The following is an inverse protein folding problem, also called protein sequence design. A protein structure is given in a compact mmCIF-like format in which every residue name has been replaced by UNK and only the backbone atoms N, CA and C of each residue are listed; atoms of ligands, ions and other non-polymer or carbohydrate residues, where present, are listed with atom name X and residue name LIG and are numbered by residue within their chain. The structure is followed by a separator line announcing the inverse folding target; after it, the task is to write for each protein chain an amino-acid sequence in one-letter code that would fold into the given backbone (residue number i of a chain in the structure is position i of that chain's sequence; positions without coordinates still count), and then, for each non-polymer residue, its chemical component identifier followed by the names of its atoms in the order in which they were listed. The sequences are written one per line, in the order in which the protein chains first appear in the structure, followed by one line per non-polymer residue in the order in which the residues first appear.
data_IF_452106610129
#
_entry.id   IF_452106610129
#
_cell.length_a   1.000
_cell.length_b   1.000
_cell.length_c   1.000
_cell.angle_alpha   90.00
_cell.angle_beta   90.00
_cell.angle_gamma   90.00
#
_symmetry.space_group_name_H-M   'P 1'
#
loop_
_entity.id
_entity.type
_entity.pdbx_description
1 polymer ?
2 non-polymer ?
#
# COMPACT_ATOMS: atom_id res chain seq x y z
N UNK A 1 -20.94 -0.32 24.59
CA UNK A 1 -21.58 -0.41 23.29
C UNK A 1 -20.56 -0.41 22.16
N UNK A 2 -21.05 -0.58 20.94
CA UNK A 2 -20.23 -0.38 19.75
C UNK A 2 -20.15 1.11 19.44
N UNK A 3 -21.28 1.80 19.62
CA UNK A 3 -21.39 3.24 19.39
C UNK A 3 -20.26 4.01 20.06
N UNK A 4 -20.05 3.74 21.34
CA UNK A 4 -19.06 4.45 22.13
C UNK A 4 -17.64 4.17 21.60
N UNK A 5 -17.34 2.90 21.36
CA UNK A 5 -16.06 2.50 20.77
C UNK A 5 -15.75 3.28 19.50
N UNK A 6 -16.70 3.25 18.57
CA UNK A 6 -16.59 3.97 17.30
C UNK A 6 -16.36 5.47 17.48
N UNK A 7 -17.16 6.09 18.34
CA UNK A 7 -17.03 7.52 18.59
C UNK A 7 -15.65 7.88 19.14
N UNK A 8 -15.18 7.13 20.13
CA UNK A 8 -13.83 7.33 20.66
C UNK A 8 -12.74 7.19 19.58
N UNK A 9 -12.81 6.12 18.77
CA UNK A 9 -11.85 5.94 17.70
C UNK A 9 -11.82 7.13 16.76
N UNK A 10 -13.02 7.63 16.46
CA UNK A 10 -13.17 8.82 15.62
C UNK A 10 -12.56 10.05 16.29
N UNK A 11 -12.66 10.12 17.62
CA UNK A 11 -12.07 11.21 18.39
C UNK A 11 -10.55 11.18 18.31
N UNK A 12 -10.00 9.97 18.23
CA UNK A 12 -8.55 9.81 18.19
C UNK A 12 -7.98 9.84 16.77
N UNK A 13 -8.85 9.90 15.77
CA UNK A 13 -8.40 10.12 14.38
C UNK A 13 -7.60 11.44 14.20
N UNK A 14 -7.72 12.34 15.17
CA UNK A 14 -7.06 13.66 15.14
C UNK A 14 -5.56 13.59 15.47
N UNK A 15 -5.24 12.88 16.55
CA UNK A 15 -3.86 12.72 17.01
C UNK A 15 -3.03 11.76 16.14
N UNK A 16 -3.58 10.57 15.88
CA UNK A 16 -2.86 9.48 15.22
C UNK A 16 -2.40 9.77 13.79
N UNK A 17 -1.18 9.32 13.47
CA UNK A 17 -0.64 9.49 12.13
C UNK A 17 -0.70 8.19 11.35
N UNK A 18 -0.34 8.23 10.07
CA UNK A 18 -0.43 7.03 9.25
C UNK A 18 0.68 6.05 9.64
N UNK A 19 1.72 6.57 10.29
CA UNK A 19 2.86 5.77 10.72
C UNK A 19 2.48 4.84 11.88
N UNK A 20 1.46 5.23 12.64
CA UNK A 20 1.01 4.45 13.79
C UNK A 20 0.22 3.20 13.41
N UNK A 21 -0.55 3.29 12.33
CA UNK A 21 -1.35 2.15 11.85
C UNK A 21 -0.82 1.41 10.61
N UNK A 22 0.29 1.86 10.04
CA UNK A 22 0.78 1.34 8.75
C UNK A 22 1.28 -0.11 8.83
N UNK A 23 1.34 -0.77 7.68
CA UNK A 23 2.04 -2.05 7.60
C UNK A 23 3.48 -1.75 7.16
N UNK A 24 4.44 -1.95 8.07
CA UNK A 24 5.82 -1.55 7.75
C UNK A 24 6.38 -2.35 6.57
N UNK A 25 7.33 -1.76 5.85
CA UNK A 25 7.82 -2.31 4.59
C UNK A 25 8.23 -3.79 4.67
N UNK A 26 8.74 -4.21 5.83
CA UNK A 26 9.22 -5.58 6.02
C UNK A 26 8.11 -6.59 6.27
N UNK A 27 6.92 -6.11 6.64
CA UNK A 27 5.77 -7.00 6.79
C UNK A 27 4.93 -7.02 5.51
N UNK A 28 5.36 -6.25 4.51
CA UNK A 28 4.58 -6.07 3.30
C UNK A 28 4.77 -7.21 2.31
N UNK A 29 3.67 -7.66 1.71
CA UNK A 29 3.78 -8.65 0.66
C UNK A 29 3.96 -7.88 -0.66
N UNK A 30 5.14 -8.03 -1.27
CA UNK A 30 5.50 -7.26 -2.46
C UNK A 30 5.99 -8.16 -3.59
N UNK A 31 6.29 -7.57 -4.74
CA UNK A 31 6.80 -8.34 -5.86
C UNK A 31 7.76 -7.53 -6.75
N UNK A 32 8.75 -8.20 -7.33
CA UNK A 32 9.79 -7.53 -8.12
C UNK A 32 9.29 -7.20 -9.51
N UNK A 33 9.65 -6.01 -10.00
CA UNK A 33 9.21 -5.55 -11.31
C UNK A 33 9.64 -6.44 -12.46
N UNK A 34 10.66 -7.27 -12.21
CA UNK A 34 11.20 -8.16 -13.23
C UNK A 34 10.50 -9.51 -13.25
N UNK A 35 9.48 -9.68 -12.41
CA UNK A 35 8.82 -10.99 -12.26
C UNK A 35 8.12 -11.44 -13.54
N UNK A 36 7.96 -12.75 -13.68
CA UNK A 36 7.28 -13.33 -14.83
C UNK A 36 5.99 -13.97 -14.35
N UNK A 37 4.86 -13.69 -15.00
CA UNK A 37 3.63 -14.27 -14.50
C UNK A 37 3.41 -15.61 -15.19
N UNK A 38 3.73 -16.66 -14.45
CA UNK A 38 3.63 -18.04 -14.90
C UNK A 38 2.90 -18.68 -13.75
N UNK A 39 2.45 -19.92 -13.90
CA UNK A 39 1.50 -20.48 -12.95
C UNK A 39 1.89 -20.31 -11.47
N UNK A 40 3.16 -20.53 -11.14
CA UNK A 40 3.61 -20.46 -9.74
C UNK A 40 3.63 -19.05 -9.14
N UNK A 41 4.00 -18.07 -9.96
CA UNK A 41 4.01 -16.68 -9.50
C UNK A 41 2.58 -16.18 -9.24
N UNK A 42 1.70 -16.38 -10.23
CA UNK A 42 0.29 -16.01 -10.07
C UNK A 42 -0.30 -16.78 -8.90
N UNK A 43 0.20 -17.99 -8.68
CA UNK A 43 -0.24 -18.82 -7.57
C UNK A 43 0.15 -18.18 -6.23
N UNK A 44 1.41 -17.79 -6.06
CA UNK A 44 1.82 -17.11 -4.83
C UNK A 44 1.00 -15.85 -4.60
N UNK A 45 0.84 -15.06 -5.67
CA UNK A 45 0.10 -13.80 -5.59
C UNK A 45 -1.33 -14.03 -5.10
N UNK A 46 -2.03 -14.98 -5.72
CA UNK A 46 -3.40 -15.32 -5.32
C UNK A 46 -3.47 -15.89 -3.91
N UNK A 47 -2.49 -16.72 -3.57
CA UNK A 47 -2.41 -17.34 -2.26
C UNK A 47 -2.29 -16.30 -1.15
N UNK A 48 -1.58 -15.20 -1.42
CA UNK A 48 -1.36 -14.15 -0.41
C UNK A 48 -2.66 -13.55 0.12
N UNK A 49 -3.71 -13.59 -0.70
CA UNK A 49 -5.00 -13.05 -0.29
C UNK A 49 -5.12 -11.53 -0.36
N UNK A 50 -4.04 -10.84 -0.73
CA UNK A 50 -4.09 -9.38 -0.80
C UNK A 50 -4.66 -8.89 -2.12
N UNK A 51 -5.49 -7.85 -2.05
CA UNK A 51 -6.07 -7.25 -3.25
C UNK A 51 -5.01 -6.43 -4.00
N UNK A 52 -4.09 -5.82 -3.26
CA UNK A 52 -3.08 -4.95 -3.87
C UNK A 52 -1.63 -5.28 -3.47
N UNK A 53 -0.78 -5.51 -4.47
CA UNK A 53 0.61 -5.91 -4.26
C UNK A 53 1.57 -4.85 -4.81
N UNK A 54 2.28 -4.14 -3.91
CA UNK A 54 3.31 -3.18 -4.33
C UNK A 54 4.38 -3.85 -5.21
N UNK A 55 4.79 -3.13 -6.25
CA UNK A 55 5.79 -3.58 -7.22
C UNK A 55 7.06 -2.76 -7.06
N UNK A 56 8.14 -3.43 -6.66
CA UNK A 56 9.42 -2.78 -6.42
C UNK A 56 10.46 -3.17 -7.47
N UNK A 57 11.42 -2.28 -7.73
CA UNK A 57 12.54 -2.56 -8.63
C UNK A 57 13.85 -2.33 -7.89
N UNK A 58 14.77 -3.29 -7.95
CA UNK A 58 15.98 -3.20 -7.14
C UNK A 58 15.64 -3.40 -5.68
N UNK A 59 15.92 -2.41 -4.84
CA UNK A 59 15.59 -2.48 -3.41
C UNK A 59 14.07 -2.45 -3.17
N UNK A 60 13.63 -3.16 -2.13
CA UNK A 60 12.23 -3.18 -1.71
C UNK A 60 11.65 -1.81 -1.37
N UNK A 61 12.52 -0.84 -1.10
CA UNK A 61 12.06 0.50 -0.76
C UNK A 61 11.88 1.39 -1.99
N UNK A 62 12.21 0.85 -3.16
CA UNK A 62 11.99 1.58 -4.40
C UNK A 62 10.76 0.97 -5.06
N UNK A 63 9.62 1.64 -4.90
CA UNK A 63 8.33 1.09 -5.33
C UNK A 63 7.85 1.83 -6.58
N UNK A 64 7.93 1.16 -7.73
CA UNK A 64 7.52 1.79 -8.99
C UNK A 64 6.05 1.58 -9.33
N UNK A 65 5.40 0.56 -8.75
CA UNK A 65 4.05 0.24 -9.23
C UNK A 65 3.09 -0.42 -8.24
N UNK A 66 1.86 -0.63 -8.70
CA UNK A 66 0.85 -1.34 -7.92
C UNK A 66 0.18 -2.38 -8.81
N UNK A 67 0.24 -3.64 -8.39
CA UNK A 67 -0.45 -4.71 -9.09
C UNK A 67 -1.75 -5.01 -8.34
N UNK A 68 -2.85 -5.22 -9.07
CA UNK A 68 -4.09 -5.68 -8.45
C UNK A 68 -4.32 -7.11 -8.91
N UNK A 69 -4.84 -7.98 -8.04
CA UNK A 69 -5.11 -9.37 -8.46
C UNK A 69 -6.05 -9.45 -9.66
N UNK A 70 -6.99 -8.51 -9.78
CA UNK A 70 -7.90 -8.43 -10.94
C UNK A 70 -7.12 -8.38 -12.25
N UNK A 71 -5.94 -7.76 -12.22
CA UNK A 71 -5.12 -7.62 -13.42
C UNK A 71 -4.63 -8.97 -13.95
N UNK A 72 -4.81 -10.03 -13.15
CA UNK A 72 -4.42 -11.37 -13.57
C UNK A 72 -5.56 -12.11 -14.27
N UNK A 73 -6.74 -11.48 -14.29
CA UNK A 73 -7.95 -12.11 -14.81
C UNK A 73 -7.75 -12.73 -16.19
N UNK A 74 -7.19 -11.95 -17.10
CA UNK A 74 -7.02 -12.38 -18.48
C UNK A 74 -5.63 -12.92 -18.83
N UNK A 75 -4.74 -13.01 -17.85
CA UNK A 75 -3.38 -13.48 -18.12
C UNK A 75 -3.30 -15.01 -18.16
N UNK A 76 -2.71 -15.54 -19.23
CA UNK A 76 -2.54 -16.98 -19.43
C UNK A 76 -1.11 -17.34 -19.00
N UNK A 77 -0.98 -18.31 -18.07
CA UNK A 77 0.33 -18.73 -17.54
C UNK A 77 1.28 -19.26 -18.63
N UNK A 78 0.74 -20.02 -19.57
CA UNK A 78 1.54 -20.59 -20.65
C UNK A 78 2.29 -19.52 -21.44
N UNK A 79 1.77 -18.29 -21.43
CA UNK A 79 2.40 -17.20 -22.15
C UNK A 79 3.63 -16.66 -21.42
N UNK A 80 3.75 -17.01 -20.14
CA UNK A 80 4.85 -16.50 -19.29
C UNK A 80 5.05 -14.99 -19.47
N UNK A 81 3.95 -14.25 -19.38
CA UNK A 81 3.95 -12.80 -19.60
C UNK A 81 4.60 -12.05 -18.44
N UNK A 82 5.63 -11.24 -18.75
CA UNK A 82 6.33 -10.49 -17.70
C UNK A 82 5.43 -9.43 -17.07
N UNK A 83 5.59 -9.21 -15.77
CA UNK A 83 4.77 -8.27 -15.01
C UNK A 83 4.82 -6.84 -15.56
N UNK A 84 5.95 -6.47 -16.18
CA UNK A 84 6.11 -5.13 -16.77
C UNK A 84 5.00 -4.77 -17.75
N UNK A 85 4.59 -5.74 -18.57
CA UNK A 85 3.56 -5.51 -19.59
C UNK A 85 2.20 -5.17 -18.96
N UNK A 86 1.85 -5.88 -17.89
CA UNK A 86 0.62 -5.62 -17.15
C UNK A 86 0.67 -4.29 -16.39
N UNK A 87 1.81 -3.97 -15.77
CA UNK A 87 1.92 -2.67 -15.08
C UNK A 87 1.91 -1.49 -16.06
N UNK A 88 2.48 -1.67 -17.25
CA UNK A 88 2.39 -0.66 -18.30
C UNK A 88 0.94 -0.50 -18.75
N UNK A 89 0.28 -1.62 -19.02
CA UNK A 89 -1.09 -1.61 -19.56
C UNK A 89 -2.10 -0.97 -18.61
N UNK A 90 -2.24 -1.52 -17.41
CA UNK A 90 -3.23 -0.98 -16.48
C UNK A 90 -2.76 0.32 -15.85
N UNK A 91 -1.48 0.38 -15.52
CA UNK A 91 -0.85 1.57 -14.93
C UNK A 91 -1.67 2.17 -13.78
N UNK A 92 -1.88 1.39 -12.72
CA UNK A 92 -2.66 1.88 -11.59
C UNK A 92 -1.88 3.01 -10.93
N UNK A 93 -2.58 4.08 -10.53
CA UNK A 93 -1.96 5.26 -9.92
C UNK A 93 -1.30 4.92 -8.58
N UNK A 94 -0.09 5.44 -8.33
CA UNK A 94 0.58 5.25 -7.05
C UNK A 94 0.41 6.47 -6.16
N UNK A 95 -0.10 6.28 -4.95
CA UNK A 95 -0.26 7.41 -4.05
C UNK A 95 0.73 7.37 -2.90
N UNK A 96 1.39 8.50 -2.64
CA UNK A 96 2.33 8.62 -1.52
C UNK A 96 1.79 9.59 -0.46
N UNK A 97 2.23 9.40 0.78
CA UNK A 97 1.78 10.25 1.89
C UNK A 97 2.90 10.36 2.93
N UNK A 98 2.89 11.39 3.76
CA UNK A 98 3.96 11.54 4.73
C UNK A 98 3.60 10.90 6.07
N UNK A 99 4.58 10.30 6.72
CA UNK A 99 4.38 9.57 7.97
C UNK A 99 3.72 10.40 9.07
N UNK A 100 3.82 11.72 8.96
CA UNK A 100 3.21 12.62 9.95
C UNK A 100 1.76 12.99 9.62
N UNK A 101 1.28 12.56 8.45
CA UNK A 101 -0.12 12.79 8.05
C UNK A 101 -1.11 12.22 9.07
N UNK A 102 -2.06 13.04 9.50
CA UNK A 102 -3.05 12.60 10.49
C UNK A 102 -4.14 11.71 9.86
N UNK A 103 -4.78 10.87 10.67
CA UNK A 103 -5.67 9.84 10.13
C UNK A 103 -6.98 10.38 9.54
N UNK A 104 -7.53 11.45 10.13
CA UNK A 104 -8.71 12.12 9.58
C UNK A 104 -8.45 12.61 8.15
N UNK A 105 -7.28 13.23 7.96
CA UNK A 105 -6.86 13.70 6.64
C UNK A 105 -6.71 12.56 5.65
N UNK A 106 -6.05 11.49 6.10
CA UNK A 106 -5.88 10.32 5.26
C UNK A 106 -7.24 9.79 4.83
N UNK A 107 -8.18 9.73 5.78
CA UNK A 107 -9.52 9.22 5.53
C UNK A 107 -10.23 10.06 4.47
N UNK A 108 -10.11 11.38 4.61
CA UNK A 108 -10.67 12.29 3.61
C UNK A 108 -10.08 12.05 2.22
N UNK A 109 -8.76 11.85 2.15
CA UNK A 109 -8.12 11.61 0.85
C UNK A 109 -8.52 10.24 0.28
N UNK A 110 -8.86 9.31 1.17
CA UNK A 110 -9.30 7.99 0.74
C UNK A 110 -10.71 8.05 0.14
N UNK A 111 -11.61 8.80 0.79
CA UNK A 111 -12.96 8.98 0.28
C UNK A 111 -12.99 9.55 -1.14
N UNK A 112 -12.41 10.74 -1.33
CA UNK A 112 -12.38 11.32 -2.66
C UNK A 112 -11.30 10.61 -3.48
N UNK A 113 -11.72 10.01 -4.58
CA UNK A 113 -10.81 9.19 -5.37
C UNK A 113 -11.01 7.70 -5.15
N UNK A 114 -10.43 6.91 -6.04
CA UNK A 114 -10.55 5.46 -6.00
C UNK A 114 -9.58 4.81 -5.02
N UNK A 115 -8.39 5.41 -4.86
CA UNK A 115 -7.27 4.72 -4.21
C UNK A 115 -7.50 4.47 -2.73
N UNK A 116 -7.45 3.19 -2.35
CA UNK A 116 -7.50 2.78 -0.96
C UNK A 116 -6.14 2.39 -0.35
N UNK A 117 -5.07 2.50 -1.14
CA UNK A 117 -3.72 2.21 -0.66
C UNK A 117 -2.76 3.36 -0.92
N UNK A 118 -1.99 3.72 0.11
CA UNK A 118 -0.98 4.77 -0.01
C UNK A 118 0.37 4.29 0.51
N UNK A 119 1.43 4.59 -0.24
CA UNK A 119 2.79 4.36 0.23
C UNK A 119 3.17 5.45 1.24
N UNK A 120 3.57 5.03 2.44
CA UNK A 120 3.99 5.95 3.50
C UNK A 120 5.49 6.24 3.41
N UNK A 121 5.86 7.51 3.33
CA UNK A 121 7.27 7.88 3.29
C UNK A 121 7.55 8.99 4.29
N UNK A 122 8.83 9.20 4.61
CA UNK A 122 9.23 10.32 5.44
C UNK A 122 10.45 11.00 4.82
N UNK A 123 10.71 12.23 5.25
CA UNK A 123 11.89 12.96 4.78
C UNK A 123 13.09 12.56 5.61
N UNK A 124 14.17 12.12 4.96
CA UNK A 124 15.39 11.84 5.71
C UNK A 124 16.35 13.00 5.54
N UNK A 125 16.48 13.78 6.61
CA UNK A 125 17.23 15.03 6.58
C UNK A 125 18.66 14.83 7.02
N UNK A 126 19.05 13.59 7.29
CA UNK A 126 20.40 13.36 7.74
C UNK A 126 21.22 12.89 6.55
N UNK A 127 22.00 13.83 6.00
CA UNK A 127 22.90 13.56 4.90
C UNK A 127 24.35 13.70 5.34
N UNK A 128 25.31 13.69 4.41
CA UNK A 128 25.16 13.39 2.97
C UNK A 128 24.27 14.30 2.11
N UNK A 129 24.41 15.62 2.27
CA UNK A 129 23.84 16.57 1.33
C UNK A 129 22.34 16.48 1.10
N UNK A 130 21.97 16.27 -0.17
CA UNK A 130 20.57 16.24 -0.59
C UNK A 130 19.71 15.31 0.26
N UNK A 131 18.65 15.86 0.88
CA UNK A 131 17.71 15.05 1.67
C UNK A 131 16.83 14.22 0.74
N UNK A 132 16.48 13.01 1.16
CA UNK A 132 15.76 12.09 0.30
C UNK A 132 14.49 11.54 0.96
N UNK A 133 13.52 11.15 0.14
CA UNK A 133 12.31 10.52 0.64
C UNK A 133 12.56 9.04 0.93
N UNK A 134 12.32 8.63 2.17
CA UNK A 134 12.56 7.26 2.62
C UNK A 134 11.23 6.52 2.82
N UNK A 135 11.01 5.44 2.06
CA UNK A 135 9.73 4.71 2.09
C UNK A 135 9.63 3.78 3.31
N UNK A 136 8.65 4.00 4.18
CA UNK A 136 8.54 3.22 5.42
C UNK A 136 7.53 2.06 5.42
N UNK A 137 6.72 1.94 4.36
CA UNK A 137 5.62 0.99 4.38
C UNK A 137 4.39 1.43 3.61
N UNK A 138 3.26 0.78 3.91
CA UNK A 138 1.98 1.07 3.26
C UNK A 138 0.85 1.29 4.29
N UNK A 139 -0.11 2.15 3.95
CA UNK A 139 -1.32 2.31 4.76
C UNK A 139 -2.56 2.17 3.87
N UNK A 140 -3.60 1.51 4.38
CA UNK A 140 -4.85 1.35 3.62
C UNK A 140 -6.08 1.89 4.35
N UNK A 141 -7.16 2.09 3.60
CA UNK A 141 -8.44 2.48 4.20
C UNK A 141 -8.84 1.50 5.31
N UNK A 142 -8.68 0.21 5.05
CA UNK A 142 -8.93 -0.81 6.07
C UNK A 142 -8.12 -0.60 7.36
N UNK A 143 -6.87 -0.13 7.27
CA UNK A 143 -6.07 0.17 8.47
C UNK A 143 -6.73 1.24 9.37
N UNK A 144 -7.17 2.32 8.72
CA UNK A 144 -7.86 3.44 9.38
C UNK A 144 -9.22 3.05 9.97
N UNK A 145 -10.00 2.32 9.18
CA UNK A 145 -11.29 1.76 9.61
C UNK A 145 -11.12 0.89 10.85
N UNK A 146 -10.22 -0.08 10.75
CA UNK A 146 -9.84 -0.95 11.86
C UNK A 146 -9.47 -0.13 13.09
N UNK A 147 -8.77 0.98 12.89
CA UNK A 147 -8.46 1.86 14.02
C UNK A 147 -9.72 2.54 14.60
N UNK A 148 -10.72 2.80 13.76
CA UNK A 148 -11.97 3.38 14.25
C UNK A 148 -12.82 2.40 15.08
N UNK A 149 -13.12 1.25 14.49
CA UNK A 149 -14.04 0.29 15.09
C UNK A 149 -13.44 -0.65 16.14
N UNK A 150 -12.11 -0.70 16.27
CA UNK A 150 -11.49 -1.59 17.25
C UNK A 150 -11.93 -1.20 18.66
N UNK A 151 -11.96 -2.18 19.57
CA UNK A 151 -12.36 -1.92 20.95
C UNK A 151 -11.15 -1.57 21.82
N UNK A 152 -11.41 -1.22 23.08
CA UNK A 152 -10.36 -0.80 24.01
C UNK A 152 -10.91 -0.59 25.42
X LIG B 1 -6.71 -6.24 1.99
X LIG B 1 -6.77 -7.75 2.07
X LIG B 1 -7.98 -5.49 1.64
X LIG B 1 -5.65 -5.89 0.96
X LIG B 1 -6.09 -5.64 3.34
X LIG B 1 -6.17 -6.37 4.57
X LIG B 1 -5.07 -5.99 5.55
X LIG B 1 -3.77 -6.36 5.00
X LIG B 1 -4.96 -4.50 5.89
X LIG B 1 -4.43 -4.36 7.21
X LIG B 1 -3.93 -4.01 4.88
X LIG B 1 -3.26 -2.83 5.25
X LIG B 1 -2.98 -5.20 4.78
X LIG B 1 -2.34 -5.35 3.48
X LIG B 1 -2.90 -5.03 2.29
X LIG B 1 -2.06 -5.30 1.27
X LIG B 1 -0.93 -5.82 1.80
X LIG B 1 0.35 -6.32 1.28
X LIG B 1 0.63 -6.33 -0.05
X LIG B 1 1.24 -6.76 2.19
X LIG B 1 0.99 -6.76 3.52
X LIG B 1 -0.15 -6.33 4.07
X LIG B 1 -1.13 -5.84 3.26
#
# INVERSE_FOLDING_TARGET
MEELNIIQGALELRTKTVEDVMTPLRDCFMITGEAILDFNTMSEIMESGYTRIPVFEGERSNIVDLLFVKDLAFVDPDDCTPLKTITKFYNHPLHFVFNDTKLDAMLEEFKKGKSHLAIVQRVNNEGEGDPFYEVLGIVTLEDVIEEIIKSE
AMP P O1P O2P O3P O5' C5' C4' O4' C3' O3' C2' O2' C1' N9 C8 N7 C5 C6 N6 N1 C2 N3 C4
#
